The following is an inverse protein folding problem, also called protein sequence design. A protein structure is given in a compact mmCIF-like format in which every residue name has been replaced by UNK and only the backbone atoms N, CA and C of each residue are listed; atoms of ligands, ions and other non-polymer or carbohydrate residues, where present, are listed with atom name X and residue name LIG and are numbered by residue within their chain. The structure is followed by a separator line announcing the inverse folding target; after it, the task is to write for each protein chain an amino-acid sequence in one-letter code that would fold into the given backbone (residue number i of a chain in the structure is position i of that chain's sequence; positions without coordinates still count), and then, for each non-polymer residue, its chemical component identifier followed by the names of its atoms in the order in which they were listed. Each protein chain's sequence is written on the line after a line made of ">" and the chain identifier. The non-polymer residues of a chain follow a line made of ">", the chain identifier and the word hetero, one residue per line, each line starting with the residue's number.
data_IF_630960990624
#
_entry.id   IF_630960990624
#
_cell.length_a   1.000
_cell.length_b   1.000
_cell.length_c   1.000
_cell.angle_alpha   90.00
_cell.angle_beta   90.00
_cell.angle_gamma   90.00
#
_symmetry.space_group_name_H-M   'P 1'
#
loop_
_entity.id
_entity.type
_entity.pdbx_description
1 polymer ?
#
# COMPACT_ATOMS: atom_id res chain seq x y z
N UNK A 1 32.95 -7.79 15.17
CA UNK A 1 31.53 -8.20 14.80
C UNK A 1 30.54 -7.45 15.55
N UNK A 2 29.97 -6.20 15.51
CA UNK A 2 28.67 -5.71 15.90
C UNK A 2 27.45 -6.88 16.00
N UNK A 3 26.92 -6.92 17.16
CA UNK A 3 26.05 -8.05 17.37
C UNK A 3 24.53 -7.09 16.45
N UNK A 4 23.89 -8.65 15.85
CA UNK A 4 22.84 -8.24 14.64
C UNK A 4 21.36 -7.75 15.44
N UNK A 5 21.01 -6.46 16.29
CA UNK A 5 19.82 -6.47 16.45
C UNK A 5 18.42 -7.28 16.20
N UNK A 6 18.27 -8.11 17.51
CA UNK A 6 17.16 -8.75 17.69
C UNK A 6 15.65 -7.81 17.81
N UNK A 7 15.19 -7.96 16.33
CA UNK A 7 13.83 -7.43 16.12
C UNK A 7 12.44 -7.79 16.86
N UNK A 8 12.07 -7.03 17.45
CA UNK A 8 10.85 -7.56 18.43
C UNK A 8 9.68 -8.02 18.02
N UNK A 9 9.54 -8.33 16.63
CA UNK A 9 8.10 -9.14 16.33
C UNK A 9 7.41 -9.71 16.96
N UNK A 10 7.92 -10.16 18.01
CA UNK A 10 7.35 -11.24 18.82
C UNK A 10 6.15 -10.56 20.05
N UNK A 11 6.26 -9.43 19.94
CA UNK A 11 5.63 -8.79 20.96
C UNK A 11 4.16 -8.65 21.23
N UNK A 12 4.16 -8.24 20.37
CA UNK A 12 2.28 -7.46 20.06
C UNK A 12 1.10 -8.44 20.07
N UNK A 13 1.83 -9.73 19.73
CA UNK A 13 0.56 -10.99 19.64
C UNK A 13 0.20 -11.56 21.27
N UNK A 14 1.19 -11.24 22.22
CA UNK A 14 1.10 -11.97 23.49
C UNK A 14 0.65 -10.67 24.45
N UNK A 15 -0.08 -9.54 24.29
CA UNK A 15 -0.37 -8.92 24.92
C UNK A 15 -1.85 -8.91 25.31
N UNK A 16 -2.65 -9.02 25.90
CA UNK A 16 -4.38 -8.69 25.72
C UNK A 16 -4.50 -7.36 26.36
N UNK A 17 -3.62 -6.76 26.21
CA UNK A 17 -3.88 -4.95 26.08
C UNK A 17 -3.67 -4.86 25.10
N UNK A 18 -3.38 -5.00 24.01
CA UNK A 18 -3.44 -4.56 22.60
C UNK A 18 -4.04 -2.92 21.89
N UNK A 19 -3.76 -2.11 22.32
CA UNK A 19 -4.52 -0.48 21.84
C UNK A 19 -3.82 0.07 20.56
N UNK A 20 -4.86 0.72 19.59
CA UNK A 20 -4.87 1.06 18.56
C UNK A 20 -3.00 2.20 18.58
N UNK A 21 -3.15 3.02 20.01
CA UNK A 21 -2.21 4.08 20.52
C UNK A 21 -0.59 3.15 20.41
N UNK A 22 -0.92 1.82 21.60
CA UNK A 22 0.40 1.27 21.49
C UNK A 22 0.93 0.89 20.13
N UNK A 23 0.45 0.57 19.15
CA UNK A 23 0.74 -0.32 18.34
C UNK A 23 1.00 1.28 17.52
N UNK A 24 0.31 2.10 17.18
CA UNK A 24 1.13 3.65 16.78
C UNK A 24 2.60 4.22 17.60
N UNK A 25 2.54 3.47 18.79
CA UNK A 25 4.14 3.69 19.32
C UNK A 25 4.96 3.02 18.96
N UNK A 26 4.94 1.86 18.82
CA UNK A 26 5.36 0.45 18.35
C UNK A 26 5.59 0.80 16.61
N UNK A 27 4.87 1.33 16.21
CA UNK A 27 5.67 1.33 14.71
C UNK A 27 6.64 3.11 14.80
N UNK A 28 6.09 3.99 15.75
CA UNK A 28 6.68 4.92 15.83
C UNK A 28 8.87 4.45 16.02
N UNK A 29 8.73 3.59 17.30
CA UNK A 29 9.43 3.16 17.08
C UNK A 29 10.39 2.62 16.73
N UNK A 30 9.86 1.74 16.17
CA UNK A 30 9.94 0.73 14.68
C UNK A 30 10.71 1.81 13.89
N UNK A 31 10.12 2.91 13.38
CA UNK A 31 11.11 3.77 12.72
C UNK A 31 12.23 4.63 13.40
N UNK A 32 12.09 5.02 14.51
CA UNK A 32 13.32 5.54 15.77
C UNK A 32 14.42 4.63 15.43
N UNK A 33 14.28 3.06 15.86
CA UNK A 33 15.16 2.37 15.64
C UNK A 33 16.10 1.59 14.78
N UNK A 34 15.15 1.65 13.61
CA UNK A 34 15.46 1.14 12.17
C UNK A 34 15.82 1.84 10.67
N UNK A 35 14.51 2.50 10.64
CA UNK A 35 14.53 3.15 9.75
C UNK A 35 14.72 5.30 9.86
N UNK A 36 15.56 4.97 10.87
CA UNK A 36 16.14 7.01 11.35
C UNK A 36 17.47 6.70 11.25
N UNK A 37 17.69 7.74 10.80
CA UNK A 37 19.63 8.28 10.11
C UNK A 37 19.34 8.22 8.97
N UNK A 38 20.38 8.05 8.38
CA UNK A 38 20.84 8.32 6.59
C UNK A 38 20.16 7.67 6.10
N UNK A 39 19.71 8.06 5.15
CA UNK A 39 18.65 7.50 4.36
C UNK A 39 19.92 6.29 2.97
N UNK A 40 21.01 6.93 2.78
CA UNK A 40 22.16 6.23 2.08
C UNK A 40 22.33 4.65 2.77
N UNK A 41 22.29 4.71 4.26
CA UNK A 41 22.90 3.30 4.59
C UNK A 41 21.19 2.55 4.29
N UNK A 42 21.78 1.36 3.62
CA UNK A 42 20.93 0.24 2.96
C UNK A 42 21.04 -0.74 4.31
N UNK A 43 19.81 -1.38 4.18
CA UNK A 43 19.50 -2.36 5.07
C UNK A 43 19.81 -3.93 4.54
N UNK A 44 20.73 -4.70 5.31
CA UNK A 44 21.25 -5.87 4.79
C UNK A 44 19.76 -6.75 4.53
N UNK A 45 19.89 -7.67 3.47
CA UNK A 45 19.37 -8.75 2.74
C UNK A 45 18.65 -9.72 3.96
N UNK A 46 19.81 -10.08 4.69
CA UNK A 46 19.62 -10.78 6.59
C UNK A 46 18.17 -10.69 6.83
N UNK A 47 17.81 -8.98 6.80
CA UNK A 47 16.63 -8.62 7.14
C UNK A 47 15.64 -8.53 6.63
N UNK A 48 15.69 -8.80 5.53
CA UNK A 48 14.49 -8.86 4.98
C UNK A 48 13.31 -9.81 5.01
N UNK A 49 13.11 -10.09 5.40
CA UNK A 49 12.35 -11.33 5.88
C UNK A 49 11.23 -10.98 6.45
N UNK A 50 11.98 -10.25 7.62
CA UNK A 50 11.17 -9.26 8.67
C UNK A 50 10.34 -8.13 8.21
N UNK A 51 10.69 -7.59 7.45
CA UNK A 51 10.54 -6.22 6.51
C UNK A 51 9.12 -6.66 5.37
N UNK A 52 9.62 -7.86 4.74
CA UNK A 52 8.25 -8.25 4.34
C UNK A 52 7.10 -8.75 5.12
N UNK A 53 7.21 -9.45 6.31
CA UNK A 53 5.99 -9.40 6.90
C UNK A 53 5.36 -8.18 7.88
N UNK A 54 6.05 -7.20 8.09
CA UNK A 54 6.07 -5.59 8.16
C UNK A 54 5.21 -5.10 7.17
N UNK A 55 5.38 -5.35 5.46
CA UNK A 55 4.94 -4.41 4.49
C UNK A 55 3.61 -4.74 4.54
N UNK A 56 3.61 -6.34 4.58
CA UNK A 56 2.61 -7.63 3.82
C UNK A 56 1.39 -6.80 4.69
N UNK A 57 1.56 -7.05 6.22
CA UNK A 57 0.84 -6.60 7.32
C UNK A 57 0.23 -5.14 7.19
N UNK A 58 1.53 -4.37 7.21
CA UNK A 58 0.74 -2.34 7.04
C UNK A 58 0.03 -2.37 5.83
N UNK A 59 -0.06 -3.18 4.57
CA UNK A 59 -0.84 -2.97 3.10
C UNK A 59 -2.21 -3.35 3.60
N UNK A 60 -1.78 -5.07 3.96
CA UNK A 60 -3.51 -5.79 3.94
C UNK A 60 -4.63 -4.87 5.20
N UNK A 61 -3.48 -4.87 7.02
CA UNK A 61 -4.09 -4.29 7.66
C UNK A 61 -5.16 -2.86 7.70
N UNK A 62 -4.00 -2.03 7.02
CA UNK A 62 -4.67 -0.10 7.48
C UNK A 62 -4.81 0.21 5.86
N UNK A 63 -3.74 -0.02 4.92
CA UNK A 63 -4.06 0.40 3.61
C UNK A 63 -5.58 -0.12 2.45
N UNK A 64 -5.57 -1.45 2.86
CA UNK A 64 -6.81 -2.28 2.10
C UNK A 64 -8.33 -1.93 3.29
N UNK A 65 -8.39 -2.06 4.25
CA UNK A 65 -8.67 -1.63 4.92
C UNK A 65 -9.45 -0.18 5.38
N UNK A 66 -9.04 0.56 4.61
CA UNK A 66 -9.23 2.25 5.04
C UNK A 66 -10.88 2.77 4.29
N UNK A 67 -11.63 2.55 5.44
CA UNK A 67 -13.10 3.05 5.02
C UNK A 67 -13.15 4.20 3.88
N UNK A 68 -14.42 4.13 3.27
CA UNK A 68 -14.95 5.14 2.55
C UNK A 68 -15.54 6.21 3.12
N UNK A 69 -16.42 7.08 2.29
CA UNK A 69 -17.08 8.46 3.13
C UNK A 69 -18.48 7.93 3.34
N UNK A 70 -19.01 6.74 2.63
CA UNK A 70 -20.22 6.48 3.36
C UNK A 70 -20.22 5.63 4.69
N UNK A 71 -19.03 5.17 5.10
CA UNK A 71 -18.80 4.09 6.39
C UNK A 71 -18.73 5.26 7.79
N UNK A 72 -17.70 5.94 7.67
CA UNK A 72 -17.29 6.45 8.78
C UNK A 72 -16.83 7.83 8.18
N UNK A 73 -17.01 9.55 8.75
CA UNK A 73 -16.81 10.79 8.73
C UNK A 73 -15.13 11.24 9.27
N UNK A 74 -14.20 11.82 8.08
CA UNK A 74 -12.91 11.88 9.08
C UNK A 74 -12.62 12.22 10.60
N UNK A 75 -13.18 12.96 10.93
CA UNK A 75 -13.30 13.30 12.44
C UNK A 75 -12.78 12.15 13.54
N UNK A 76 -13.92 10.95 12.74
CA UNK A 76 -13.88 9.48 14.00
C UNK A 76 -12.97 9.09 13.51
N UNK A 77 -12.03 9.05 12.27
CA UNK A 77 -10.56 8.66 11.91
C UNK A 77 -9.45 9.05 12.29
N UNK A 78 -9.22 9.70 13.10
CA UNK A 78 -8.50 10.27 13.96
C UNK A 78 -7.07 9.27 14.08
N UNK A 79 -6.90 8.25 14.26
CA UNK A 79 -6.38 6.40 14.68
C UNK A 79 -5.72 6.21 13.61
N UNK A 80 -6.66 6.34 12.32
CA UNK A 80 -6.97 5.12 11.21
C UNK A 80 -5.57 5.90 10.43
N UNK A 81 -5.96 7.31 10.60
CA UNK A 81 -5.52 8.51 9.71
C UNK A 81 -3.93 8.26 9.63
N UNK A 82 -3.64 8.59 11.44
CA UNK A 82 -1.91 8.20 11.74
C UNK A 82 -1.33 6.81 11.67
N UNK A 83 -2.37 5.74 11.63
CA UNK A 83 -1.91 4.54 11.38
C UNK A 83 -1.89 4.64 9.83
N UNK A 84 -2.13 4.70 8.83
CA UNK A 84 -2.19 4.93 7.46
C UNK A 84 -0.95 6.14 7.06
N UNK A 85 -0.59 7.03 7.45
CA UNK A 85 0.54 7.80 7.62
C UNK A 85 1.72 7.38 7.50
N UNK A 86 1.71 6.21 9.05
CA UNK A 86 2.73 5.87 9.51
C UNK A 86 3.04 4.40 8.82
N UNK A 87 2.20 3.73 8.13
CA UNK A 87 2.28 2.63 7.41
C UNK A 87 2.54 2.93 5.83
N UNK A 88 2.07 4.35 5.43
CA UNK A 88 2.79 4.82 4.35
C UNK A 88 4.47 5.06 4.31
N UNK A 89 4.41 6.20 5.19
CA UNK A 89 6.63 6.31 5.79
C UNK A 89 7.18 5.03 5.61
N UNK A 90 6.74 3.55 6.35
CA UNK A 90 7.61 2.79 6.65
C UNK A 90 7.71 1.83 5.08
N UNK A 91 6.44 1.85 4.40
CA UNK A 91 6.92 1.69 3.48
C UNK A 91 7.22 1.88 2.38
N UNK A 92 7.38 3.65 2.41
CA UNK A 92 8.40 4.32 2.02
C UNK A 92 9.75 3.85 2.63
N UNK A 93 10.07 3.75 3.35
CA UNK A 93 11.71 4.14 3.94
C UNK A 93 11.92 2.33 3.67
N UNK A 94 11.37 1.94 3.69
CA UNK A 94 11.49 0.30 3.76
C UNK A 94 11.91 -0.29 2.57
N UNK A 95 11.28 0.33 1.37
CA UNK A 95 11.27 0.37 0.05
C UNK A 95 12.21 0.85 -1.19
N UNK A 96 12.86 1.73 -0.54
CA UNK A 96 14.61 2.42 -0.86
C UNK A 96 15.24 1.27 -0.01
N UNK A 97 15.56 1.49 1.53
CA UNK A 97 16.60 1.39 2.29
C UNK A 97 16.91 -0.56 2.29
N UNK A 98 15.43 -1.33 1.94
CA UNK A 98 15.91 -2.41 2.18
C UNK A 98 16.41 -3.39 0.98
N UNK A 99 17.59 -3.88 1.08
CA UNK A 99 18.31 -4.91 -0.50
C UNK A 99 17.24 -5.69 -0.65
N UNK A 100 16.85 -6.00 -2.13
CA UNK A 100 16.14 -6.55 -2.71
C UNK A 100 14.50 -7.04 -1.85
N UNK A 101 14.22 -5.53 -1.24
CA UNK A 101 12.87 -6.09 -0.44
C UNK A 101 11.78 -6.36 -1.64
N UNK A 102 11.82 -6.42 -2.85
CA UNK A 102 10.64 -6.51 -3.52
C UNK A 102 10.84 -7.69 -4.93
N UNK A 103 11.98 -8.34 -4.10
CA UNK A 103 12.51 -9.58 -4.95
C UNK A 103 12.21 -10.55 -4.19
N UNK A 104 11.74 -11.75 -5.42
CA UNK A 104 11.75 -12.95 -4.76
C UNK A 104 9.92 -13.45 -5.69
N UNK A 105 9.46 -14.12 -5.23
CA UNK A 105 8.04 -14.74 -5.07
C UNK A 105 7.06 -13.35 -5.48
N UNK A 106 6.77 -13.39 -6.40
CA UNK A 106 5.89 -12.33 -7.20
C UNK A 106 4.90 -11.43 -6.34
N UNK A 107 4.48 -11.75 -5.14
CA UNK A 107 2.95 -11.56 -4.82
C UNK A 107 3.58 -10.56 -4.04
N UNK A 108 4.59 -9.80 -3.12
CA UNK A 108 4.32 -9.07 -2.55
C UNK A 108 4.62 -7.87 -2.91
N UNK A 109 4.90 -7.29 -3.75
CA UNK A 109 5.34 -6.35 -4.75
C UNK A 109 3.80 -6.36 -5.40
N UNK A 110 3.41 -7.01 -5.96
CA UNK A 110 1.80 -6.97 -6.72
C UNK A 110 0.82 -6.58 -5.57
N UNK A 111 0.52 -7.20 -4.62
CA UNK A 111 -0.24 -6.89 -3.81
C UNK A 111 -0.07 -5.41 -3.22
N UNK A 112 1.07 -5.27 -2.59
CA UNK A 112 1.98 -3.60 -2.20
C UNK A 112 1.25 -2.84 -3.09
N UNK A 113 1.11 -3.14 -4.24
CA UNK A 113 0.84 -2.62 -5.33
C UNK A 113 -0.63 -1.93 -5.65
N UNK A 114 -1.03 -3.10 -5.42
CA UNK A 114 -2.52 -3.45 -5.76
C UNK A 114 -3.52 -2.46 -4.64
N UNK A 115 -2.80 -2.87 -2.94
CA UNK A 115 -3.26 -1.62 -2.01
C UNK A 115 -3.07 -0.23 -1.49
N UNK A 116 -1.82 0.22 -2.22
CA UNK A 116 -1.45 0.96 -2.51
C UNK A 116 -2.08 2.30 -3.27
N UNK A 117 -2.65 1.50 -4.71
CA UNK A 117 -3.31 1.64 -5.95
C UNK A 117 -4.86 2.03 -5.05
N UNK A 118 -5.25 1.25 -4.43
CA UNK A 118 -6.65 0.91 -4.12
C UNK A 118 -6.89 2.23 -2.76
N UNK A 119 -6.00 2.42 -2.07
CA UNK A 119 -6.23 3.63 -1.13
C UNK A 119 -5.57 4.65 -1.84
N UNK A 120 -4.96 5.00 -3.25
CA UNK A 120 -5.07 6.23 -3.94
C UNK A 120 -6.62 6.08 -4.48
N UNK A 121 -6.51 5.37 -4.93
CA UNK A 121 -8.51 5.50 -5.33
C UNK A 121 -9.33 5.96 -3.91
N UNK A 122 -9.41 5.44 -3.10
CA UNK A 122 -9.63 5.85 -1.97
C UNK A 122 -9.62 7.35 -1.29
N UNK A 123 -8.73 7.33 -1.28
CA UNK A 123 -8.44 9.32 -1.09
C UNK A 123 -9.09 9.69 -2.41
N UNK A 124 -8.60 9.52 -3.94
CA UNK A 124 -9.66 10.56 -4.29
C UNK A 124 -10.85 10.72 -3.73
N UNK A 125 -11.99 9.73 -3.23
CA UNK A 125 -13.23 9.93 -3.43
C UNK A 125 -13.16 10.87 -1.89
N UNK A 126 -12.26 10.97 -1.12
CA UNK A 126 -12.27 11.57 0.20
C UNK A 126 -11.44 13.22 -0.12
N UNK A 127 -11.12 13.38 -1.62
CA UNK A 127 -11.09 14.91 -2.03
C UNK A 127 -12.16 15.70 -2.17
N UNK A 128 -12.96 14.71 -2.39
CA UNK A 128 -14.79 15.79 -2.62
C UNK A 128 -15.41 15.98 -1.12
N UNK A 129 -14.87 15.48 -0.46
CA UNK A 129 -15.56 15.55 0.84
C UNK A 129 -14.42 17.09 1.92
N UNK A 130 -15.17 18.38 2.36
CA UNK A 130 -15.34 19.37 3.23
C UNK A 130 -14.32 18.45 4.63
N UNK A 131 -13.15 18.51 4.74
CA UNK A 131 -12.69 17.96 5.85
C UNK A 131 -11.93 19.13 6.81
N UNK A 132 -12.50 19.16 8.17
CA UNK A 132 -11.63 20.08 8.80
C UNK A 132 -10.35 19.29 9.36
N UNK A 133 -9.64 20.76 9.00
CA UNK A 133 -8.23 20.74 9.68
C UNK A 133 -7.68 20.66 10.77
N UNK A 134 -7.17 19.26 11.19
CA UNK A 134 -7.02 18.94 12.71
C UNK A 134 -5.53 19.16 12.87
N UNK A 135 -5.14 19.88 14.02
CA UNK A 135 -3.20 20.52 13.58
C UNK A 135 -2.65 18.53 13.91
N UNK A 136 -1.09 18.37 13.18
CA UNK A 136 -0.77 17.20 13.10
C UNK A 136 -1.42 15.80 12.92
N UNK A 137 -2.54 16.27 12.07
CA UNK A 137 -3.31 15.18 11.31
C UNK A 137 -3.03 15.49 9.65
N UNK A 138 -2.89 14.66 8.85
CA UNK A 138 -2.30 14.61 7.38
C UNK A 138 -4.32 14.40 6.99
N UNK A 139 -4.03 15.43 6.13
CA UNK A 139 -5.64 15.97 4.94
C UNK A 139 -5.57 15.07 4.30
N UNK A 140 -6.59 14.51 3.96
CA UNK A 140 -6.95 13.52 2.55
C UNK A 140 -5.81 13.80 1.43
N UNK A 141 -5.30 15.10 0.91
CA UNK A 141 -4.72 15.23 0.19
C UNK A 141 -3.18 14.63 -0.01
N UNK A 142 -2.88 15.44 1.58
CA UNK A 142 -1.54 14.73 1.78
C UNK A 142 -1.12 13.35 2.26
N UNK A 143 -2.08 12.56 2.19
CA UNK A 143 -2.06 11.17 2.15
C UNK A 143 -2.43 10.51 1.05
N UNK A 144 -3.08 11.22 0.04
CA UNK A 144 -2.85 10.80 -1.52
C UNK A 144 -1.74 11.02 -2.21
N UNK A 145 -0.88 12.18 -2.09
CA UNK A 145 0.05 12.47 -2.41
C UNK A 145 1.34 11.81 -1.65
N UNK A 146 1.16 10.82 -0.52
CA UNK A 146 2.18 10.09 -0.11
C UNK A 146 2.16 8.73 -0.11
N UNK A 147 0.79 8.34 -0.16
CA UNK A 147 0.48 7.11 -1.22
C UNK A 147 0.86 6.90 -2.87
N UNK A 148 0.80 8.18 -2.96
CA UNK A 148 1.07 8.43 -5.14
C UNK A 148 2.75 7.81 -5.08
N UNK A 149 2.87 8.55 -3.90
CA UNK A 149 4.66 8.83 -3.69
C UNK A 149 5.47 7.22 -3.66
N UNK A 150 4.74 6.78 -2.78
CA UNK A 150 5.05 5.61 -1.60
C UNK A 150 4.77 4.62 -3.40
N UNK A 151 3.67 4.35 -3.83
CA UNK A 151 3.81 4.04 -4.72
C UNK A 151 4.68 4.03 -6.48
N UNK A 152 5.11 4.93 -6.82
CA UNK A 152 6.37 5.08 -7.23
C UNK A 152 7.57 4.76 -7.00
N UNK A 153 7.70 4.91 -5.93
CA UNK A 153 8.97 4.58 -4.84
C UNK A 153 9.16 2.32 -5.11
N UNK A 154 7.99 1.95 -4.77
CA UNK A 154 7.75 0.47 -4.96
C UNK A 154 8.10 -0.21 -6.27
N UNK A 155 7.23 0.98 -7.40
CA UNK A 155 7.45 0.65 -9.09
C UNK A 155 9.49 0.91 -9.06
N UNK A 156 9.59 2.06 -8.48
CA UNK A 156 11.04 2.34 -8.78
C UNK A 156 12.05 1.56 -8.08
N UNK A 157 11.84 0.82 -6.93
CA UNK A 157 12.41 -0.59 -6.56
C UNK A 157 12.96 -1.80 -7.54
N UNK A 158 11.57 -1.77 -8.62
CA UNK A 158 11.43 -3.20 -9.23
C UNK A 158 12.55 -2.74 -10.40
N UNK A 159 12.35 -1.44 -11.23
CA UNK A 159 12.84 -1.00 -12.08
C UNK A 159 14.81 -0.82 -11.89
N UNK A 160 15.11 -0.33 -10.56
CA UNK A 160 16.26 -0.17 -10.37
C UNK A 160 17.15 -1.44 -10.04
N UNK A 161 16.95 -2.65 -10.32
CA UNK A 161 17.37 -3.90 -9.96
C UNK A 161 18.55 -4.46 -10.96
N UNK A 162 18.59 -3.79 -11.91
CA UNK A 162 19.31 -3.71 -13.32
C UNK A 162 20.72 -4.40 -12.97
N UNK A 163 21.41 -3.81 -12.08
CA UNK A 163 22.64 -4.03 -11.98
C UNK A 163 23.81 -5.05 -11.42
N UNK A 164 22.71 -5.70 -10.07
CA UNK A 164 23.62 -7.04 -8.96
C UNK A 164 22.84 -7.65 -8.74
N UNK A 165 22.37 -8.87 -9.52
CA UNK A 165 21.69 -9.82 -9.09
C UNK A 165 22.42 -11.50 -9.73
N UNK A 166 23.18 -11.69 -9.14
CA UNK A 166 23.78 -13.39 -9.61
C UNK A 166 22.98 -14.84 -9.32
N UNK A 167 22.02 -14.07 -8.33
CA UNK A 167 21.26 -14.93 -7.24
C UNK A 167 19.79 -15.37 -7.04
N UNK A 168 19.15 -14.08 -7.64
CA UNK A 168 17.54 -14.28 -8.08
C UNK A 168 16.67 -15.12 -9.13
N UNK A 169 16.18 -16.03 -9.11
CA UNK A 169 15.74 -16.90 -10.70
C UNK A 169 14.67 -15.84 -11.44
N UNK A 170 14.51 -15.18 -10.75
CA UNK A 170 13.86 -14.40 -11.47
C UNK A 170 13.76 -12.55 -11.19
N UNK A 171 14.38 -11.84 -12.52
CA UNK A 171 14.64 -10.00 -12.20
C UNK A 171 13.56 -9.31 -11.39
N UNK A 172 13.91 -8.64 -10.83
CA UNK A 172 12.78 -7.91 -10.52
C UNK A 172 11.87 -6.65 -11.44
N UNK A 173 12.15 -6.65 -12.55
CA UNK A 173 11.98 -6.02 -14.00
C UNK A 173 10.72 -6.32 -14.57
N UNK A 174 10.55 -7.46 -14.19
CA UNK A 174 9.56 -8.94 -14.96
C UNK A 174 8.35 -8.56 -13.94
N UNK A 175 8.04 -8.55 -12.73
CA UNK A 175 7.27 -8.30 -11.74
C UNK A 175 6.71 -6.90 -11.90
N UNK A 176 7.74 -5.84 -12.03
CA UNK A 176 7.37 -4.33 -12.61
C UNK A 176 6.25 -4.39 -13.87
N UNK A 177 7.19 -5.30 -15.04
CA UNK A 177 6.24 -5.95 -16.57
C UNK A 177 4.80 -6.57 -16.35
N UNK A 178 4.61 -7.21 -15.09
CA UNK A 178 3.32 -7.87 -15.23
C UNK A 178 2.63 -6.37 -14.51
N UNK A 179 2.92 -5.66 -13.55
CA UNK A 179 2.11 -5.17 -12.73
C UNK A 179 1.61 -3.72 -13.84
N UNK A 180 2.78 -3.63 -14.76
CA UNK A 180 2.29 -2.72 -16.13
C UNK A 180 0.94 -3.15 -17.09
N UNK A 181 1.67 -4.14 -17.45
CA UNK A 181 0.76 -5.27 -18.36
C UNK A 181 -0.67 -5.39 -17.34
N UNK A 182 -0.85 -5.59 -16.01
CA UNK A 182 -1.97 -6.06 -15.65
C UNK A 182 -2.93 -4.54 -15.46
N UNK A 183 -2.23 -3.27 -15.50
CA UNK A 183 -3.00 -1.60 -15.37
C UNK A 183 -3.42 -1.22 -17.21
N UNK A 184 -2.35 -2.11 -17.69
CA UNK A 184 -2.77 -1.83 -19.60
C UNK A 184 -3.94 -2.74 -19.99
N UNK A 185 -4.25 -3.69 -19.64
CA UNK A 185 -4.75 -4.86 -19.79
C UNK A 185 -6.33 -4.44 -19.14
N UNK A 186 -6.40 -3.92 -18.13
CA UNK A 186 -7.70 -3.24 -17.45
C UNK A 186 -8.17 -2.22 -17.90
N UNK A 187 -7.33 -1.57 -18.33
CA UNK A 187 -7.67 0.08 -18.73
C UNK A 187 -8.25 -0.56 -20.50
N UNK A 188 -7.68 -1.37 -21.18
CA UNK A 188 -7.95 -1.89 -22.36
C UNK A 188 -9.64 -2.80 -22.62
N UNK A 189 -9.59 -3.36 -21.26
CA UNK A 189 -10.74 -4.01 -20.69
C UNK A 189 -11.92 -2.88 -20.96
N UNK A 190 -11.91 -2.03 -20.46
CA UNK A 190 -12.68 -0.82 -19.47
C UNK A 190 -12.99 -0.06 -21.02
N UNK A 191 -12.06 0.25 -22.02
CA UNK A 191 -12.31 0.60 -23.07
C UNK A 191 -13.27 0.14 -23.92
N UNK A 192 -13.33 -1.30 -23.76
CA UNK A 192 -13.66 -2.35 -24.94
C UNK A 192 -15.27 -2.26 -24.77
N UNK A 193 -15.48 -2.79 -23.43
CA UNK A 193 -16.86 -2.72 -22.41
C UNK A 193 -17.28 -1.51 -21.90
N UNK A 194 -16.94 -0.12 -22.80
CA UNK A 194 -17.48 0.97 -22.11
C UNK A 194 -18.76 0.94 -22.51
N UNK A 195 -19.69 0.71 -23.78
CA UNK A 195 -20.83 0.62 -23.82
C UNK A 195 -21.81 -0.45 -23.10
N UNK A 196 -21.18 -1.62 -22.56
CA UNK A 196 -21.84 -2.58 -21.97
C UNK A 196 -21.58 -2.48 -20.71
N UNK A 197 -20.47 -2.11 -19.79
CA UNK A 197 -20.68 -1.89 -18.91
C UNK A 197 -21.68 -1.12 -17.74
N UNK A 198 -22.15 -1.75 -16.34
CA UNK A 198 -23.30 -1.64 -15.69
C UNK A 198 -22.78 -0.70 -14.49
N UNK A 199 -22.66 -0.16 -14.32
CA UNK A 199 -22.02 0.78 -12.95
C UNK A 199 -22.66 0.97 -11.76
N UNK A 200 -22.14 1.20 -10.98
CA UNK A 200 -20.93 0.93 -10.39
C UNK A 200 -20.08 -0.30 -10.45
N UNK A 201 -18.51 -0.47 -11.29
CA UNK A 201 -17.92 -1.50 -11.08
C UNK A 201 -16.70 -1.75 -10.66
N UNK A 202 -16.46 -3.23 -10.10
CA UNK A 202 -15.39 -3.20 -9.14
C UNK A 202 -14.24 -3.82 -9.98
N UNK A 203 -13.31 -3.49 -9.99
CA UNK A 203 -11.91 -3.89 -10.42
C UNK A 203 -11.30 -4.04 -9.16
N UNK A 204 -10.97 -5.44 -9.67
CA UNK A 204 -9.54 -6.45 -8.63
C UNK A 204 -8.27 -6.69 -9.51
N UNK A 205 -7.12 -6.19 -8.82
CA UNK A 205 -5.71 -5.99 -9.61
C UNK A 205 -5.43 -7.90 -9.33
N UNK A 206 -4.88 -8.29 -10.50
CA UNK A 206 -4.32 -9.63 -10.82
C UNK A 206 -5.60 -11.19 -10.19
N UNK A 207 -6.52 -10.50 -10.65
CA UNK A 207 -8.02 -11.42 -10.36
C UNK A 207 -8.53 -11.83 -12.24
N UNK A 208 -9.10 -13.12 -11.83
CA UNK A 208 -9.58 -13.52 -13.11
C UNK A 208 -11.02 -14.03 -12.96
N UNK A 209 -12.16 -12.98 -13.25
CA UNK A 209 -11.71 -12.09 -14.13
C UNK A 209 -11.34 -10.54 -13.18
N UNK A 210 -10.70 -9.84 -13.70
CA UNK A 210 -10.42 -8.18 -13.27
C UNK A 210 -11.70 -7.51 -13.44
N UNK A 211 -12.11 -7.32 -13.86
CA UNK A 211 -13.67 -6.37 -14.03
C UNK A 211 -14.88 -7.36 -13.83
N UNK A 212 -15.81 -6.69 -12.61
CA UNK A 212 -16.86 -7.59 -12.35
C UNK A 212 -18.12 -6.05 -12.09
N UNK A 213 -19.49 -6.76 -12.10
CA UNK A 213 -20.51 -5.86 -11.69
C UNK A 213 -20.43 -5.76 -10.21
N UNK A 214 -20.42 -4.34 -9.86
CA UNK A 214 -20.68 -4.45 -8.35
C UNK A 214 -22.06 -4.76 -7.99
N UNK A 215 -22.44 -6.07 -8.29
CA UNK A 215 -23.60 -6.39 -7.85
C UNK A 215 -23.62 -6.54 -6.08
N UNK A 216 -23.06 -5.78 -5.30
CA UNK A 216 -23.57 -6.46 -3.29
C UNK A 216 -22.56 -7.15 -3.38
N UNK A 217 -21.07 -6.93 -3.52
CA UNK A 217 -19.81 -7.86 -2.95
C UNK A 217 -19.56 -7.53 -1.65
N UNK A 218 -18.77 -8.10 -1.25
CA UNK A 218 -18.32 -7.75 0.04
C UNK A 218 -16.76 -6.81 0.28
N UNK A 219 -16.67 -6.34 1.89
CA UNK A 219 -15.45 -5.50 1.89
C UNK A 219 -14.42 -5.81 1.63
N UNK A 220 -13.81 -6.86 1.64
CA UNK A 220 -12.37 -7.44 2.18
C UNK A 220 -11.57 -7.86 0.79
N UNK A 221 -11.92 -7.29 -0.35
CA UNK A 221 -11.14 -7.08 -1.72
C UNK A 221 -10.13 -5.57 -1.63
N UNK A 222 -9.47 -5.51 -2.55
CA UNK A 222 -8.66 -4.80 -3.08
C UNK A 222 -9.88 -3.95 -4.45
N UNK A 223 -10.73 -3.48 -3.62
CA UNK A 223 -11.75 -3.25 -5.00
C UNK A 223 -11.71 -1.61 -4.99
N UNK A 224 -10.50 -1.21 -6.26
CA UNK A 224 -11.50 0.14 -6.80
C UNK A 224 -12.66 0.06 -7.36
N UNK A 225 -13.22 1.07 -7.37
CA UNK A 225 -14.88 1.48 -7.26
C UNK A 225 -14.54 2.75 -8.18
N UNK A 226 -14.48 2.34 -9.61
CA UNK A 226 -14.53 3.64 -10.38
C UNK A 226 -16.13 3.72 -10.61
N UNK A 227 -16.58 5.13 -9.77
CA UNK A 227 -17.95 6.05 -10.40
C UNK A 227 -17.28 6.54 -11.54
N UNK A 228 -18.13 6.80 -12.81
CA UNK A 228 -18.20 8.10 -13.53
C UNK A 228 -19.36 8.53 -13.30
N UNK A 229 -19.01 9.39 -12.61
CA UNK A 229 -19.88 10.96 -12.33
C UNK A 229 -20.29 11.90 -13.46
N UNK A 230 -19.24 11.81 -14.39
CA UNK A 230 -19.14 12.80 -15.67
C UNK A 230 -19.87 12.48 -16.85
N UNK A 231 -20.56 11.16 -17.53
CA UNK A 231 -20.57 11.50 -19.14
C UNK A 231 -22.63 11.45 -19.15
N UNK A 232 -22.83 12.03 -18.20
CA UNK A 232 -24.41 12.80 -18.47
C UNK A 232 -23.97 14.02 -18.95
N UNK A 233 -23.98 14.21 -20.48
CA UNK A 233 -24.31 15.71 -21.07
C UNK A 233 -24.62 15.40 -22.43
#
# INVERSE_FOLDING_TARGET
>A
MSPVPQFPVTAFESDSNASPQKFLEFLANLVAENLDGDPTVRISAANKRIWVTVVDGLSEQFLASFPSTDKVGWHDMHEKVRLAASSLDIIRRVSDRVEGMFHGPRDLAQRTFARLLNFCNVMEIWLDVEVEQVQGLPSPRELADDALHTTLLVLRSLGGAMAHITDSKEPAWKTLRVILTECIDIIQDLILRSSTLVFPVSITLFAQPPIQDATGQEPFSPVILVFLSYLSN
#
